data_IF_859708891052
#
_entry.id   IF_859708891052
#
_cell.length_a   1.000
_cell.length_b   1.000
_cell.length_c   1.000
_cell.angle_alpha   90.00
_cell.angle_beta   90.00
_cell.angle_gamma   90.00
#
_symmetry.space_group_name_H-M   'P 1'
#
loop_
_entity.id
_entity.type
_entity.pdbx_description
1 polymer ?
#
# COMPACT_ATOMS: atom_id res chain seq x y z
N UNK A 1 19.42 -4.92 3.36
CA UNK A 1 20.08 -3.50 2.66
C UNK A 1 20.42 -4.00 1.39
N UNK A 2 20.11 -3.25 0.64
CA UNK A 2 20.91 -3.26 -0.58
C UNK A 2 22.30 -3.32 -1.00
N UNK A 3 22.86 -4.77 -1.78
CA UNK A 3 24.01 -4.76 -2.38
C UNK A 3 24.49 -4.57 -3.77
N UNK A 4 23.89 -3.14 -4.02
CA UNK A 4 24.75 -3.02 -5.61
C UNK A 4 25.97 -2.87 -5.12
N UNK A 5 27.08 -3.14 -5.95
CA UNK A 5 28.22 -3.24 -6.74
C UNK A 5 28.73 -3.77 -7.47
N UNK A 6 28.77 -3.77 -8.75
CA UNK A 6 29.45 -3.63 -10.22
C UNK A 6 30.52 -2.97 -9.28
N UNK A 7 32.24 -4.05 -9.31
CA UNK A 7 33.29 -3.79 -10.11
C UNK A 7 34.32 -4.80 -9.50
N UNK A 8 34.99 -5.24 -10.89
CA UNK A 8 35.39 -5.99 -11.61
C UNK A 8 36.61 -6.52 -11.23
N UNK A 9 36.81 -6.68 -9.80
CA UNK A 9 38.04 -7.15 -8.84
C UNK A 9 37.93 -7.48 -8.20
N UNK A 10 38.12 -9.13 -8.23
CA UNK A 10 37.51 -10.02 -6.79
C UNK A 10 38.09 -10.27 -5.46
N UNK A 11 36.97 -10.72 -4.50
CA UNK A 11 37.04 -11.83 -3.51
C UNK A 11 35.99 -11.84 -3.16
N UNK A 12 35.68 -13.58 -2.88
CA UNK A 12 34.17 -14.23 -2.43
C UNK A 12 34.05 -14.00 -0.83
N UNK A 13 32.25 -14.14 -1.08
CA UNK A 13 32.27 -15.13 0.47
C UNK A 13 30.78 -15.88 -0.01
N UNK A 14 32.09 -17.65 0.03
CA UNK A 14 30.78 -18.38 -0.13
C UNK A 14 29.74 -18.80 0.26
N UNK A 15 28.58 -18.65 -0.25
CA UNK A 15 27.14 -19.67 0.84
C UNK A 15 26.76 -20.27 -0.80
N UNK A 16 26.08 -21.65 -0.59
CA UNK A 16 25.88 -22.65 -1.72
C UNK A 16 24.52 -22.04 -2.23
N UNK A 17 24.29 -20.69 -2.93
CA UNK A 17 23.23 -20.36 -3.86
C UNK A 17 23.37 -20.56 -5.44
N UNK A 18 23.30 -21.63 -5.29
CA UNK A 18 24.29 -22.73 -6.77
C UNK A 18 22.57 -22.83 -7.34
N UNK A 19 21.47 -22.67 -6.96
CA UNK A 19 20.35 -23.40 -7.53
C UNK A 19 19.54 -21.86 -7.85
N UNK A 20 19.97 -21.11 -8.03
CA UNK A 20 18.92 -19.58 -8.55
C UNK A 20 19.44 -18.80 -9.58
N UNK A 21 20.37 -19.50 -10.22
CA UNK A 21 21.21 -18.15 -11.39
C UNK A 21 20.91 -19.04 -12.93
N UNK A 22 20.41 -19.94 -12.67
CA UNK A 22 20.10 -20.80 -14.30
C UNK A 22 19.25 -20.16 -15.06
N UNK A 23 18.48 -19.18 -15.06
CA UNK A 23 17.45 -18.63 -15.65
C UNK A 23 18.09 -16.56 -15.39
N UNK A 24 18.08 -16.45 -16.71
CA UNK A 24 18.15 -15.37 -17.40
C UNK A 24 16.81 -13.91 -17.14
N UNK A 25 16.25 -14.67 -16.24
CA UNK A 25 15.27 -13.64 -15.99
C UNK A 25 15.19 -12.76 -14.76
N UNK A 26 16.25 -12.06 -14.61
CA UNK A 26 16.35 -10.85 -14.29
C UNK A 26 15.71 -9.90 -14.34
N UNK A 27 15.51 -9.52 -16.00
CA UNK A 27 14.49 -8.27 -16.57
C UNK A 27 13.04 -8.68 -15.81
N UNK A 28 12.79 -9.73 -15.68
CA UNK A 28 11.13 -10.23 -15.42
C UNK A 28 11.62 -10.00 -14.23
N UNK A 29 12.02 -10.24 -12.92
CA UNK A 29 12.33 -10.38 -12.12
C UNK A 29 12.13 -8.39 -11.25
N UNK A 30 13.10 -7.69 -12.00
CA UNK A 30 12.50 -6.68 -12.28
C UNK A 30 11.82 -5.71 -12.57
N UNK A 31 11.40 -6.15 -13.13
CA UNK A 31 9.47 -5.71 -13.64
C UNK A 31 8.61 -6.35 -13.07
N UNK A 32 8.41 -7.35 -12.58
CA UNK A 32 7.59 -8.38 -11.08
C UNK A 32 7.84 -6.67 -9.94
N UNK A 33 9.25 -6.50 -9.63
CA UNK A 33 9.70 -5.58 -8.00
C UNK A 33 8.71 -4.55 -8.51
N UNK A 34 9.08 -3.65 -9.66
CA UNK A 34 8.37 -2.90 -9.77
C UNK A 34 6.91 -2.85 -10.10
N UNK A 35 6.43 -3.71 -10.52
CA UNK A 35 4.53 -3.79 -10.79
C UNK A 35 4.47 -3.70 -9.02
N UNK A 36 5.13 -4.63 -8.37
CA UNK A 36 4.68 -4.88 -6.86
C UNK A 36 4.97 -3.00 -5.98
N UNK A 37 6.16 -2.51 -6.53
CA UNK A 37 5.81 -1.12 -6.06
C UNK A 37 4.75 -0.12 -6.34
N UNK A 38 4.21 -0.11 -7.36
CA UNK A 38 3.12 0.67 -7.95
C UNK A 38 2.02 0.27 -6.95
N UNK A 39 1.64 -0.93 -6.99
CA UNK A 39 0.29 -1.68 -6.55
C UNK A 39 0.46 -1.19 -5.18
N UNK A 40 1.68 -1.72 -4.27
CA UNK A 40 1.41 -0.55 -3.00
C UNK A 40 1.65 0.53 -2.91
N UNK A 41 2.17 1.35 -3.57
CA UNK A 41 1.69 2.95 -3.57
C UNK A 41 0.37 3.48 -3.82
N UNK A 42 -0.52 2.60 -4.55
CA UNK A 42 -1.58 2.66 -4.85
C UNK A 42 -2.45 2.53 -3.86
N UNK A 43 -1.96 1.53 -2.86
CA UNK A 43 -2.37 1.05 -1.71
C UNK A 43 -2.46 2.14 -0.46
N UNK A 44 -1.62 2.85 -0.72
CA UNK A 44 -1.05 3.90 0.32
C UNK A 44 -1.88 5.64 -0.21
N UNK A 45 -2.56 5.97 1.08
CA UNK A 45 -2.96 7.28 0.84
C UNK A 45 -1.88 8.58 0.78
N UNK A 46 -0.90 8.34 1.21
CA UNK A 46 0.07 9.37 1.32
C UNK A 46 1.05 9.11 0.14
N UNK A 47 0.89 8.43 -0.49
CA UNK A 47 1.26 8.11 -2.25
C UNK A 47 2.90 8.07 -2.08
N UNK A 48 3.46 7.61 -1.12
CA UNK A 48 4.94 7.58 -0.57
C UNK A 48 5.14 6.44 0.54
N UNK A 49 6.75 5.57 0.26
CA UNK A 49 6.93 4.60 0.87
C UNK A 49 7.19 5.98 2.45
N UNK A 50 6.93 5.18 3.49
CA UNK A 50 8.37 5.01 4.38
C UNK A 50 9.18 5.42 5.00
N UNK A 51 10.11 6.24 5.03
CA UNK A 51 11.44 6.25 5.24
C UNK A 51 12.06 5.81 6.82
N UNK A 52 13.44 5.30 7.33
CA UNK A 52 13.72 4.94 7.71
C UNK A 52 13.90 5.85 9.11
N UNK A 53 13.99 6.89 8.56
CA UNK A 53 14.13 8.23 9.74
C UNK A 53 13.03 8.74 10.66
N UNK A 54 11.73 8.18 9.68
CA UNK A 54 10.28 8.92 10.32
C UNK A 54 10.10 7.58 11.31
N UNK A 55 10.42 6.56 11.26
CA UNK A 55 10.32 5.22 12.13
C UNK A 55 11.24 5.73 13.11
N UNK A 56 12.75 5.96 13.21
CA UNK A 56 13.57 6.13 14.21
C UNK A 56 13.04 7.46 15.02
N UNK A 57 12.59 8.25 14.53
CA UNK A 57 11.95 9.64 15.17
C UNK A 57 10.88 9.36 16.09
N UNK A 58 9.92 8.63 15.52
CA UNK A 58 8.88 7.78 16.14
C UNK A 58 9.42 7.26 17.36
N UNK A 59 10.33 6.29 17.36
CA UNK A 59 10.54 4.95 18.11
C UNK A 59 11.60 5.88 19.17
N UNK A 60 12.19 7.03 19.09
CA UNK A 60 12.97 7.92 19.45
C UNK A 60 11.97 8.90 20.52
N UNK A 61 10.57 9.24 20.27
CA UNK A 61 9.87 9.97 20.80
C UNK A 61 9.11 8.86 21.89
N UNK A 62 8.97 7.62 21.39
CA UNK A 62 8.29 6.56 22.36
C UNK A 62 9.43 6.69 23.35
N UNK A 63 10.71 6.82 23.31
CA UNK A 63 11.54 5.91 24.68
C UNK A 63 11.90 7.30 25.19
N UNK A 64 11.68 8.29 25.21
CA UNK A 64 11.87 9.83 25.99
C UNK A 64 10.96 9.87 27.07
N UNK A 65 11.53 10.66 27.60
CA UNK A 65 10.28 11.09 28.77
C UNK A 65 8.94 12.23 28.55
N UNK A 66 9.08 12.22 27.28
CA UNK A 66 7.77 12.95 26.77
C UNK A 66 6.39 12.65 26.47
N UNK A 67 7.22 10.78 26.48
CA UNK A 67 6.04 9.76 26.16
C UNK A 67 6.05 9.34 27.94
N UNK A 68 6.11 9.78 28.72
CA UNK A 68 6.27 9.18 30.25
C UNK A 68 4.99 8.25 30.93
N UNK A 69 3.56 8.81 30.07
CA UNK A 69 2.53 8.27 30.65
C UNK A 69 1.70 7.11 29.10
N UNK A 70 2.71 7.46 28.23
CA UNK A 70 2.17 6.35 27.36
C UNK A 70 2.45 4.73 27.11
N UNK A 71 1.38 3.89 27.48
CA UNK A 71 1.96 2.71 28.21
C UNK A 71 1.11 1.72 27.58
N UNK A 72 1.02 0.74 27.02
CA UNK A 72 0.02 -0.51 26.26
C UNK A 72 -0.34 0.29 24.99
N UNK A 73 0.37 0.92 24.33
CA UNK A 73 -0.30 1.55 22.91
C UNK A 73 0.39 0.77 21.69
N UNK A 74 -0.35 0.79 20.72
CA UNK A 74 0.38 0.20 19.27
C UNK A 74 -0.05 1.59 18.49
N UNK A 75 1.21 2.15 17.74
CA UNK A 75 1.14 3.02 17.12
C UNK A 75 1.52 2.59 15.82
N UNK A 76 0.46 2.87 15.09
CA UNK A 76 0.94 2.23 13.40
C UNK A 76 1.11 3.42 12.41
N UNK A 77 2.40 3.29 11.76
CA UNK A 77 3.20 3.64 11.25
C UNK A 77 3.09 3.18 9.75
N UNK A 78 2.48 2.97 8.91
CA UNK A 78 1.88 2.45 7.11
C UNK A 78 1.54 3.63 6.20
N UNK A 79 1.49 5.10 7.10
CA UNK A 79 0.89 5.83 5.89
C UNK A 79 -0.57 5.65 5.17
N UNK A 80 -1.07 5.28 6.13
CA UNK A 80 -2.69 4.96 6.23
C UNK A 80 -3.17 3.63 5.08
N UNK A 81 -2.26 2.56 4.77
CA UNK A 81 -1.98 1.82 3.94
C UNK A 81 -3.63 0.51 5.12
N UNK A 82 -3.22 0.15 6.58
CA UNK A 82 -4.53 -0.83 6.73
C UNK A 82 -5.84 0.06 7.09
N UNK A 83 -5.69 1.16 7.30
CA UNK A 83 -7.38 1.59 6.98
C UNK A 83 -7.87 1.60 5.83
N UNK A 84 -6.83 2.19 4.80
CA UNK A 84 -7.44 2.03 3.12
C UNK A 84 -7.74 0.87 2.67
N UNK A 85 -6.96 -0.18 3.18
CA UNK A 85 -7.21 -1.81 2.35
C UNK A 85 -8.36 -2.30 3.75
N UNK A 86 -8.81 -1.89 4.65
CA UNK A 86 -10.16 -2.47 5.81
C UNK A 86 -11.42 -1.72 5.02
N UNK A 87 -11.08 -0.81 4.46
CA UNK A 87 -12.55 -0.57 3.95
C UNK A 87 -12.86 -0.83 2.68
N UNK A 88 -13.97 -1.30 2.02
CA UNK A 88 -14.34 -2.04 1.25
C UNK A 88 -14.53 -1.07 0.21
N UNK A 89 -15.16 0.38 0.49
CA UNK A 89 -15.33 1.48 -1.15
C UNK A 89 -14.14 2.04 -0.92
N UNK A 90 -13.17 2.05 -0.49
CA UNK A 90 -12.19 2.84 -0.72
C UNK A 90 -11.64 2.95 -1.96
N UNK A 91 -11.89 1.63 -2.53
CA UNK A 91 -11.32 1.86 -3.67
C UNK A 91 -11.75 2.89 -4.83
N UNK A 92 -13.08 3.10 -4.80
CA UNK A 92 -14.05 4.06 -5.16
C UNK A 92 -13.36 5.54 -4.92
N UNK A 93 -12.12 6.17 -4.05
CA UNK A 93 -11.28 7.14 -4.56
C UNK A 93 -11.14 7.38 -5.71
N UNK A 94 -10.63 6.02 -6.60
CA UNK A 94 -10.56 6.07 -7.85
C UNK A 94 -11.46 6.70 -9.15
N UNK A 95 -13.11 6.90 -8.88
CA UNK A 95 -14.18 6.94 -9.49
C UNK A 95 -14.30 8.55 -9.87
N UNK A 96 -14.30 9.02 -11.18
CA UNK A 96 -14.50 10.32 -11.76
C UNK A 96 -15.87 11.02 -11.33
N UNK A 97 -15.90 12.28 -11.27
CA UNK A 97 -17.06 12.79 -10.88
C UNK A 97 -18.08 12.81 -12.23
N UNK A 98 -17.96 12.58 -13.41
CA UNK A 98 -18.90 12.00 -13.73
C UNK A 98 -19.72 10.50 -13.96
N UNK A 99 -18.68 9.49 -13.19
CA UNK A 99 -18.80 8.24 -13.23
C UNK A 99 -19.16 8.05 -11.59
N UNK A 100 -19.21 8.99 -10.71
CA UNK A 100 -20.19 9.14 -9.81
C UNK A 100 -21.43 9.53 -10.11
N UNK A 101 -21.63 10.58 -10.74
CA UNK A 101 -23.00 10.96 -11.26
C UNK A 101 -24.17 9.86 -12.08
N UNK A 102 -23.22 9.15 -12.86
CA UNK A 102 -24.05 7.91 -13.62
C UNK A 102 -23.94 7.34 -12.44
N UNK A 103 -23.57 6.89 -11.77
CA UNK A 103 -23.86 6.11 -10.39
C UNK A 103 -25.05 6.23 -9.47
N UNK A 104 -25.02 7.56 -9.49
CA UNK A 104 -25.93 7.95 -8.69
C UNK A 104 -27.08 8.36 -9.39
N UNK A 105 -27.42 8.91 -10.52
CA UNK A 105 -28.92 8.33 -11.52
C UNK A 105 -29.80 6.74 -11.17
N UNK A 106 -28.46 6.03 -11.47
CA UNK A 106 -28.78 4.66 -11.62
C UNK A 106 -29.31 4.34 -10.36
N UNK A 107 -28.72 4.56 -9.59
CA UNK A 107 -29.36 4.64 -7.76
C UNK A 107 -31.13 4.67 -7.49
N UNK A 108 -30.84 6.17 -8.32
CA UNK A 108 -32.37 6.97 -7.82
C UNK A 108 -33.27 6.42 -8.95
N UNK A 109 -32.97 6.53 -9.87
CA UNK A 109 -34.11 5.23 -10.85
C UNK A 109 -34.63 4.15 -10.56
N UNK A 110 -33.49 3.60 -10.00
CA UNK A 110 -34.17 1.98 -8.88
C UNK A 110 -34.87 2.56 -7.90
N UNK A 111 -34.67 3.27 -7.20
CA UNK A 111 -35.38 3.83 -5.68
C UNK A 111 -36.83 4.45 -6.01
N UNK A 112 -37.16 4.52 -7.17
CA UNK A 112 -37.91 5.29 -7.97
C UNK A 112 -38.95 4.19 -8.26
N UNK A 113 -38.36 3.18 -9.20
CA UNK A 113 -39.26 1.96 -9.65
C UNK A 113 -39.47 0.80 -8.47
N UNK A 114 -39.09 1.27 -7.42
CA UNK A 114 -39.17 0.19 -6.38
C UNK A 114 -40.08 1.08 -4.93
N UNK A 115 -40.18 2.50 -4.71
CA UNK A 115 -41.30 3.17 -5.02
C UNK A 115 -42.50 2.94 -5.40
N UNK A 116 -42.54 3.25 -6.47
CA UNK A 116 -43.97 2.70 -8.00
C UNK A 116 -44.64 1.38 -7.43
N UNK A 117 -43.52 0.36 -7.44
CA UNK A 117 -44.30 -0.81 -6.48
C UNK A 117 -44.72 -0.90 -5.36
N UNK A 118 -44.20 -0.31 -4.56
CA UNK A 118 -45.03 -0.72 -3.21
C UNK A 118 -46.12 0.08 -2.72
N UNK A 119 -46.25 1.09 -3.70
CA UNK A 119 -47.72 2.11 -3.57
C UNK A 119 -48.92 1.33 -4.48
N UNK A 120 -48.48 -0.21 -4.93
CA UNK A 120 -49.19 -0.56 -6.14
C UNK A 120 -50.14 -1.83 -5.23
N UNK A 121 -49.39 -2.18 -4.30
CA UNK A 121 -49.66 -3.56 -3.01
C UNK A 121 -50.51 -2.69 -1.91
#
# INVERSE_FOLDING_TARGET
TYYGKVNLEGIYLWLPIKCLWRSNDWPHVIKVMKRFKEDVLDSLPMGRLGTVEELANLATYMLSDYSSWMTGETVTLDGGETVFNAGEFNKLTSVTDEQWDALARTIRDSNVKEKSKSSKL
#
